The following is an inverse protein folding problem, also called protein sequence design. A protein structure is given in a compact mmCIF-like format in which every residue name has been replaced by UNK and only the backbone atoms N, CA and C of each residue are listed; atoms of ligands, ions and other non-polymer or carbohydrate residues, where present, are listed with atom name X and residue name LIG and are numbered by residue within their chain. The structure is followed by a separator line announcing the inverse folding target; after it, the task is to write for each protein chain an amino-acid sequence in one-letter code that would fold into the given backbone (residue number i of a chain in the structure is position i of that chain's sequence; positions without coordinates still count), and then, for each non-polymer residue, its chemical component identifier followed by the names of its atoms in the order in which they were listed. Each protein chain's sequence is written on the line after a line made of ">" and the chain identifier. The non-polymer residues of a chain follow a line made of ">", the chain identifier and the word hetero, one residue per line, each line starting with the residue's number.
data_IF_237879389595
#
_entry.id   IF_237879389595
#
_cell.length_a   1.000
_cell.length_b   1.000
_cell.length_c   1.000
_cell.angle_alpha   90.00
_cell.angle_beta   90.00
_cell.angle_gamma   90.00
#
_symmetry.space_group_name_H-M   'P 1'
#
loop_
_entity.id
_entity.type
_entity.pdbx_description
1 polymer ?
#
# COMPACT_ATOMS: atom_id res chain seq x y z
N UNK A 1 -15.89 18.77 -15.21
CA UNK A 1 -16.08 16.96 -15.38
C UNK A 1 -16.70 17.00 -14.01
N UNK A 2 -18.21 16.57 -13.77
CA UNK A 2 -18.52 15.86 -12.44
C UNK A 2 -17.79 15.07 -11.75
N UNK A 3 -17.44 14.47 -10.74
CA UNK A 3 -16.80 13.46 -10.19
C UNK A 3 -17.94 12.64 -10.38
N UNK A 4 -17.53 11.36 -10.79
CA UNK A 4 -18.29 10.53 -10.52
C UNK A 4 -18.69 10.18 -9.63
N UNK A 5 -19.85 9.06 -8.86
CA UNK A 5 -20.49 8.57 -7.76
C UNK A 5 -19.33 7.25 -7.70
N UNK A 6 -18.43 7.77 -6.79
CA UNK A 6 -17.80 6.65 -6.82
C UNK A 6 -18.65 5.41 -5.70
N UNK A 7 -19.32 5.28 -4.87
CA UNK A 7 -19.82 4.83 -4.26
C UNK A 7 -21.11 3.72 -5.17
N UNK A 8 -21.36 4.66 -6.17
CA UNK A 8 -22.72 3.52 -6.67
C UNK A 8 -21.53 2.88 -7.86
N UNK A 9 -20.45 3.24 -8.25
CA UNK A 9 -19.77 2.49 -8.86
C UNK A 9 -19.10 1.03 -8.93
N UNK A 10 -18.42 1.70 -7.17
CA UNK A 10 -18.42 0.28 -6.57
C UNK A 10 -19.37 -0.87 -6.22
N UNK A 11 -20.15 -0.48 -6.14
CA UNK A 11 -20.90 -1.45 -5.82
C UNK A 11 -21.82 -1.94 -6.97
N UNK A 12 -21.57 -1.52 -8.01
CA UNK A 12 -21.80 -2.41 -9.35
C UNK A 12 -21.00 -3.04 -9.70
N UNK A 13 -19.41 -2.61 -9.53
CA UNK A 13 -18.47 -3.28 -9.25
C UNK A 13 -18.46 -5.17 -8.39
N UNK A 14 -18.81 -4.53 -7.37
CA UNK A 14 -18.71 -5.67 -6.26
C UNK A 14 -20.10 -6.64 -6.96
N UNK A 15 -21.18 -6.57 -7.26
CA UNK A 15 -22.01 -6.73 -8.07
C UNK A 15 -22.06 -7.42 -9.12
N UNK A 16 -20.62 -7.81 -9.67
CA UNK A 16 -19.84 -8.03 -10.78
C UNK A 16 -20.55 -7.43 -12.24
N UNK A 17 -21.66 -6.33 -12.19
CA UNK A 17 -21.82 -5.73 -13.07
C UNK A 17 -21.20 -4.49 -13.90
N UNK A 18 -20.34 -4.76 -13.38
CA UNK A 18 -19.29 -3.83 -14.11
C UNK A 18 -19.18 -3.79 -15.81
N UNK A 19 -19.36 -2.40 -16.47
CA UNK A 19 -19.62 -2.49 -17.84
C UNK A 19 -18.22 -1.91 -18.33
N UNK A 20 -18.16 -1.99 -19.37
CA UNK A 20 -16.58 -0.86 -20.48
C UNK A 20 -16.67 0.54 -19.89
N UNK A 21 -17.79 1.23 -19.70
CA UNK A 21 -17.67 2.67 -19.50
C UNK A 21 -17.34 2.58 -17.97
N UNK A 22 -17.39 1.95 -16.70
CA UNK A 22 -17.20 1.40 -15.76
C UNK A 22 -15.77 1.83 -15.55
N UNK A 23 -15.04 1.01 -16.57
CA UNK A 23 -13.56 0.63 -16.73
C UNK A 23 -12.90 2.54 -17.09
N UNK A 24 -13.58 2.93 -18.17
CA UNK A 24 -12.84 3.97 -18.41
C UNK A 24 -12.95 5.27 -17.58
N UNK A 25 -14.57 4.90 -16.73
CA UNK A 25 -14.77 6.09 -15.24
C UNK A 25 -13.69 6.05 -14.14
N UNK A 26 -13.21 4.54 -13.85
CA UNK A 26 -12.10 4.50 -13.52
C UNK A 26 -10.79 4.47 -13.62
N UNK A 27 -10.57 4.58 -15.01
CA UNK A 27 -9.25 5.47 -15.38
C UNK A 27 -8.83 6.28 -15.47
N UNK A 28 -10.15 7.21 -15.52
CA UNK A 28 -9.88 8.66 -15.27
C UNK A 28 -9.98 9.01 -13.75
N UNK A 29 -10.68 8.50 -12.80
CA UNK A 29 -10.09 8.24 -11.91
C UNK A 29 -9.25 7.80 -10.99
N UNK A 30 -7.98 7.04 -12.19
CA UNK A 30 -6.80 7.13 -11.33
C UNK A 30 -6.17 7.62 -12.07
N UNK A 31 -6.03 8.52 -13.55
CA UNK A 31 -5.12 9.70 -13.52
C UNK A 31 -5.35 10.56 -13.18
N UNK A 32 -6.84 11.26 -12.38
CA UNK A 32 -7.40 12.27 -11.80
C UNK A 32 -6.51 12.68 -9.86
N UNK A 33 -6.55 10.96 -9.31
CA UNK A 33 -6.23 10.90 -8.24
C UNK A 33 -5.23 9.30 -8.75
N UNK A 34 -4.06 9.72 -8.44
CA UNK A 34 -3.08 8.50 -9.02
C UNK A 34 -2.76 7.74 -7.59
N UNK A 35 -2.80 8.45 -6.45
CA UNK A 35 -2.92 7.86 -4.89
C UNK A 35 -4.19 6.25 -4.59
N UNK A 36 -5.46 7.03 -5.27
CA UNK A 36 -6.50 5.88 -5.00
C UNK A 36 -6.39 4.71 -5.07
N UNK A 37 -5.90 3.89 -4.10
CA UNK A 37 -5.62 2.71 -3.87
C UNK A 37 -6.95 1.71 -4.67
N UNK A 38 -8.47 1.89 -4.19
CA UNK A 38 -9.58 1.37 -4.20
C UNK A 38 -9.93 1.08 -5.84
N UNK A 39 -9.27 2.61 -6.36
CA UNK A 39 -9.72 2.49 -8.03
C UNK A 39 -8.68 1.87 -8.35
N UNK A 40 -7.39 1.68 -8.31
CA UNK A 40 -6.68 0.97 -8.97
C UNK A 40 -6.83 -0.73 -8.82
N UNK A 41 -7.19 -1.14 -7.49
CA UNK A 41 -7.67 -2.33 -7.12
C UNK A 41 -8.88 -2.55 -7.81
N UNK A 42 -9.60 -1.65 -8.23
CA UNK A 42 -11.16 -1.89 -8.51
C UNK A 42 -10.80 -2.23 -10.37
N UNK A 43 -10.30 -1.44 -10.83
CA UNK A 43 -9.47 -1.37 -12.01
C UNK A 43 -8.98 -2.26 -12.32
N UNK A 44 -8.18 -2.90 -11.97
CA UNK A 44 -7.38 -4.02 -11.88
C UNK A 44 -8.28 -5.47 -12.21
N UNK A 45 -9.05 -5.78 -11.07
CA UNK A 45 -10.44 -6.70 -10.84
C UNK A 45 -11.54 -6.47 -12.45
N UNK A 46 -11.67 -5.61 -13.02
CA UNK A 46 -12.44 -5.25 -14.50
C UNK A 46 -11.45 -5.91 -15.34
N UNK A 47 -9.99 -5.24 -15.42
CA UNK A 47 -9.18 -6.23 -16.25
C UNK A 47 -9.76 -7.44 -16.26
N UNK A 48 -9.27 -7.70 -15.04
CA UNK A 48 -9.09 -9.37 -14.95
C UNK A 48 -10.54 -10.10 -15.93
N UNK A 49 -11.83 -9.73 -15.23
CA UNK A 49 -12.85 -10.83 -15.74
C UNK A 49 -12.78 -10.36 -17.80
N UNK A 50 -12.73 -9.23 -17.92
CA UNK A 50 -12.49 -8.92 -19.79
C UNK A 50 -11.15 -9.77 -20.40
N UNK A 51 -10.47 -10.07 -19.27
CA UNK A 51 -9.06 -11.06 -19.53
C UNK A 51 -7.78 -10.06 -20.54
N UNK A 52 -7.74 -9.18 -19.76
CA UNK A 52 -6.77 -7.82 -19.73
C UNK A 52 -5.97 -8.01 -18.79
N UNK A 53 -5.02 -9.32 -19.03
CA UNK A 53 -3.89 -9.27 -18.04
C UNK A 53 -2.93 -8.55 -17.74
N UNK A 54 -2.56 -7.89 -19.18
CA UNK A 54 -1.54 -6.74 -18.89
C UNK A 54 -2.01 -5.35 -18.38
N UNK A 55 -3.16 -5.00 -18.79
CA UNK A 55 -4.13 -3.74 -17.86
C UNK A 55 -3.71 -4.05 -16.45
N UNK A 56 -4.82 -5.23 -16.16
CA UNK A 56 -4.98 -5.53 -14.56
C UNK A 56 -3.61 -5.91 -13.79
N UNK A 57 -2.35 -6.09 -14.25
CA UNK A 57 -0.76 -6.23 -14.00
C UNK A 57 -0.57 -5.13 -13.97
N UNK A 58 -0.74 -4.71 -14.51
CA UNK A 58 -0.23 -2.53 -14.69
C UNK A 58 -1.07 -1.97 -13.35
N UNK A 59 -2.20 -2.09 -13.37
CA UNK A 59 -3.57 -1.66 -12.31
C UNK A 59 -2.75 -2.61 -11.20
N UNK A 60 -2.56 -3.51 -10.63
CA UNK A 60 -2.11 -4.12 -9.30
C UNK A 60 -0.38 -3.67 -8.65
N UNK A 61 0.09 -3.48 -9.77
CA UNK A 61 1.39 -2.98 -9.45
C UNK A 61 1.31 -1.78 -9.06
N UNK A 62 0.53 -0.97 -9.85
CA UNK A 62 0.39 0.82 -9.04
C UNK A 62 -0.57 0.29 -7.63
N UNK A 63 -1.26 -0.37 -7.24
CA UNK A 63 -1.85 -1.14 -6.00
C UNK A 63 -0.48 -1.20 -5.15
N UNK A 64 -0.12 -2.06 -5.12
CA UNK A 64 0.80 -2.46 -4.61
C UNK A 64 2.38 -1.22 -4.13
N UNK A 65 2.82 -0.76 -5.10
CA UNK A 65 3.46 0.25 -4.61
C UNK A 65 2.89 1.31 -3.90
N UNK A 66 1.26 1.72 -3.60
CA UNK A 66 0.88 2.52 -2.59
C UNK A 66 0.80 1.54 -1.32
N UNK A 67 -0.09 0.30 -1.69
CA UNK A 67 -0.39 -0.41 -0.31
C UNK A 67 0.73 -2.04 -0.43
N UNK A 68 1.71 -1.89 -0.08
CA UNK A 68 2.64 -3.18 -0.30
C UNK A 68 2.25 -4.17 0.30
N UNK A 69 1.68 -4.17 2.03
CA UNK A 69 1.55 -4.74 3.27
C UNK A 69 0.10 -6.03 2.73
N UNK A 70 -0.64 -5.47 1.46
CA UNK A 70 -1.59 -5.86 1.23
C UNK A 70 -2.21 -7.48 0.69
N UNK A 71 -2.56 -8.18 1.50
CA UNK A 71 -2.65 -9.54 1.28
C UNK A 71 -3.37 -9.56 -0.30
N UNK A 72 -4.64 -8.74 -0.33
CA UNK A 72 -5.46 -8.71 -1.53
C UNK A 72 -4.77 -8.42 -2.64
N UNK A 73 -3.94 -7.08 -2.84
CA UNK A 73 -2.95 -6.80 -3.88
C UNK A 73 -2.07 -7.64 -4.38
N UNK A 74 -1.36 -8.50 -2.97
CA UNK A 74 -0.20 -9.05 -3.70
C UNK A 74 -0.53 -10.59 -4.37
N UNK A 75 -2.45 -11.14 -3.85
CA UNK A 75 -2.66 -12.10 -4.83
C UNK A 75 -3.28 -11.52 -5.96
N UNK A 76 -3.29 -10.37 -6.34
CA UNK A 76 -3.83 -10.15 -7.68
C UNK A 76 -2.81 -10.05 -7.99
N UNK A 77 -1.14 -9.19 -7.70
CA UNK A 77 -0.51 -9.64 -7.85
C UNK A 77 0.49 -11.27 -8.75
N UNK A 78 0.02 -11.83 -7.83
CA UNK A 78 0.43 -13.28 -8.27
C UNK A 78 -0.42 -14.09 -9.30
N UNK A 79 -1.55 -13.61 -8.95
CA UNK A 79 -2.43 -14.79 -10.54
C UNK A 79 -2.27 -13.81 -11.46
N UNK A 80 -2.08 -12.39 -11.52
CA UNK A 80 -1.87 -11.86 -12.81
C UNK A 80 -0.49 -12.07 -13.49
N UNK A 81 0.82 -12.64 -12.19
CA UNK A 81 1.99 -12.79 -12.77
C UNK A 81 2.05 -13.96 -13.32
N UNK A 82 0.97 -14.97 -12.81
CA UNK A 82 1.13 -16.58 -13.22
C UNK A 82 1.19 -16.83 -14.71
N UNK A 83 1.90 -17.58 -15.67
CA UNK A 83 1.88 -18.04 -17.07
C UNK A 83 0.23 -18.21 -16.93
N UNK A 84 -0.28 -17.96 -17.77
CA UNK A 84 -1.91 -18.25 -18.40
C UNK A 84 -1.43 -19.46 -19.27
N UNK A 85 -1.23 -20.93 -18.76
CA UNK A 85 -1.94 -22.16 -19.61
C UNK A 85 -3.28 -21.19 -20.69
N UNK A 86 -2.91 -21.46 -21.72
CA UNK A 86 -4.19 -21.23 -22.74
C UNK A 86 -4.75 -22.17 -22.68
N UNK A 87 -5.98 -22.54 -22.07
CA UNK A 87 -7.27 -23.70 -22.14
C UNK A 87 -7.82 -23.05 -22.87
N UNK A 88 -7.08 -22.94 -24.44
CA UNK A 88 -7.93 -23.06 -25.84
C UNK A 88 -8.64 -24.41 -25.95
N UNK A 89 -9.45 -24.54 -26.28
CA UNK A 89 -10.29 -26.15 -25.75
C UNK A 89 -9.85 -27.33 -26.57
N UNK A 90 -9.99 -28.38 -26.34
CA UNK A 90 -9.45 -29.30 -27.26
C UNK A 90 -10.40 -30.82 -26.48
N UNK A 91 -12.04 -30.91 -26.88
CA UNK A 91 -12.90 -31.24 -26.95
C UNK A 91 -12.82 -32.01 -28.96
N UNK A 92 -12.29 -32.90 -29.33
CA UNK A 92 -13.04 -33.92 -29.95
C UNK A 92 -11.39 -35.18 -30.44
N UNK A 93 -12.35 -36.22 -30.17
CA UNK A 93 -12.10 -37.41 -31.35
C UNK A 93 -10.76 -38.06 -30.83
N UNK A 94 -10.73 -39.38 -30.98
CA UNK A 94 -9.93 -40.36 -30.24
C UNK A 94 -8.96 -40.73 -31.80
N UNK A 95 -7.92 -41.32 -32.24
CA UNK A 95 -7.58 -41.83 -33.02
C UNK A 95 -6.63 -42.82 -32.66
N UNK A 96 -6.75 -44.07 -32.25
CA UNK A 96 -5.72 -45.13 -32.28
C UNK A 96 -4.44 -45.03 -33.03
N UNK A 97 -3.37 -44.91 -32.43
CA UNK A 97 -2.02 -45.39 -33.25
C UNK A 97 -1.69 -46.20 -31.98
N UNK A 98 -1.64 -47.74 -32.14
CA UNK A 98 -0.74 -48.97 -31.37
C UNK A 98 0.58 -49.06 -32.29
N UNK A 99 1.38 -49.54 -31.06
CA UNK A 99 2.94 -49.75 -31.46
C UNK A 99 4.06 -49.89 -30.49
N UNK A 100 3.76 -50.72 -29.58
CA UNK A 100 4.70 -51.46 -28.67
C UNK A 100 5.71 -51.97 -29.38
N UNK A 101 6.91 -53.04 -28.49
CA UNK A 101 6.89 -52.94 -27.46
C UNK A 101 8.57 -52.48 -27.19
N UNK A 102 8.72 -53.37 -25.58
CA UNK A 102 9.73 -54.52 -24.86
C UNK A 102 11.26 -52.71 -23.92
N UNK A 103 10.80 -53.26 -22.80
CA UNK A 103 11.23 -54.04 -21.79
C UNK A 103 12.46 -53.32 -20.75
N UNK A 104 12.59 -53.67 -19.41
CA UNK A 104 12.28 -54.67 -18.54
C UNK A 104 12.75 -53.81 -17.54
N UNK A 105 12.12 -53.62 -16.34
CA UNK A 105 12.15 -55.03 -15.25
C UNK A 105 11.04 -54.62 -13.83
N UNK A 106 10.58 -55.63 -13.58
CA UNK A 106 9.41 -55.59 -12.59
C UNK A 106 9.89 -55.84 -10.64
N UNK A 107 9.24 -55.59 -10.12
CA UNK A 107 7.54 -56.20 -9.34
C UNK A 107 7.07 -55.17 -8.41
N UNK A 108 6.36 -54.80 -8.82
CA UNK A 108 4.69 -55.44 -8.09
C UNK A 108 4.87 -56.29 -6.78
N UNK A 109 4.30 -55.50 -6.08
CA UNK A 109 3.78 -55.88 -4.82
C UNK A 109 2.09 -55.28 -4.60
N UNK A 110 1.38 -56.50 -4.90
CA UNK A 110 -0.35 -56.32 -5.16
C UNK A 110 -0.65 -56.15 -3.45
N UNK A 111 -2.39 -55.35 -3.42
CA UNK A 111 -3.40 -55.71 -2.70
C UNK A 111 -3.19 -56.08 -1.16
N UNK A 112 -3.83 -55.13 -0.42
CA UNK A 112 -5.40 -55.54 0.22
C UNK A 112 -5.97 -53.92 0.28
N UNK A 113 -7.04 -54.15 -0.52
CA UNK A 113 -8.62 -54.68 -0.04
C UNK A 113 -9.31 -55.13 1.08
N UNK A 114 -10.55 -54.68 0.98
CA UNK A 114 -11.38 -54.27 1.94
C UNK A 114 -11.47 -53.86 3.48
N UNK A 115 -11.79 -53.30 4.20
CA UNK A 115 -12.99 -53.28 4.96
C UNK A 115 -13.27 -52.10 6.03
N UNK A 116 -14.31 -51.86 6.17
CA UNK A 116 -14.91 -50.70 7.09
C UNK A 116 -14.16 -51.01 8.59
N UNK A 117 -13.77 -49.61 9.37
CA UNK A 117 -14.29 -49.75 10.47
C UNK A 117 -15.11 -48.25 10.90
N UNK A 118 -16.18 -48.30 10.70
CA UNK A 118 -17.34 -47.21 11.63
C UNK A 118 -16.31 -47.20 13.04
N UNK A 119 -15.94 -45.68 13.08
CA UNK A 119 -16.09 -45.86 15.02
C UNK A 119 -16.78 -44.63 15.11
N UNK A 120 -17.96 -44.68 15.14
CA UNK A 120 -19.33 -43.60 15.96
C UNK A 120 -18.34 -43.06 16.69
N UNK A 121 -18.33 -41.87 17.16
CA UNK A 121 -17.86 -40.73 18.39
C UNK A 121 -19.03 -40.39 18.64
N UNK A 122 -19.69 -40.04 19.93
CA UNK A 122 -21.20 -40.07 20.24
C UNK A 122 -21.07 -38.15 20.03
N UNK A 123 -22.24 -37.77 19.92
CA UNK A 123 -23.15 -36.21 19.66
C UNK A 123 -22.85 -35.98 21.20
N UNK A 124 -21.93 -35.00 21.56
CA UNK A 124 -22.41 -33.76 22.50
C UNK A 124 -23.45 -32.92 21.90
N UNK A 125 -24.58 -32.78 22.69
CA UNK A 125 -25.51 -31.72 21.96
C UNK A 125 -25.13 -30.22 22.82
N UNK A 126 -25.33 -29.28 21.56
CA UNK A 126 -25.30 -27.69 22.12
C UNK A 126 -24.14 -26.78 22.28
N UNK A 127 -23.41 -26.93 21.15
CA UNK A 127 -22.87 -25.91 20.39
C UNK A 127 -23.12 -25.99 18.77
N UNK A 128 -24.43 -24.95 18.43
CA UNK A 128 -24.68 -25.15 17.14
C UNK A 128 -23.63 -24.58 16.33
N UNK A 129 -23.46 -25.06 15.09
CA UNK A 129 -22.13 -24.57 13.95
C UNK A 129 -22.18 -22.86 14.31
N UNK A 130 -21.69 -22.79 15.01
CA UNK A 130 -21.20 -21.20 14.80
C UNK A 130 -20.54 -21.15 13.31
N UNK A 131 -21.63 -20.66 12.06
CA UNK A 131 -21.23 -20.41 10.31
C UNK A 131 -20.63 -19.42 10.83
N UNK A 132 -19.38 -19.53 10.49
CA UNK A 132 -18.48 -18.49 10.30
C UNK A 132 -18.90 -17.98 8.78
N UNK A 133 -19.58 -17.31 8.70
CA UNK A 133 -20.09 -17.15 7.44
C UNK A 133 -19.20 -17.12 6.57
N UNK A 134 -18.59 -18.64 5.70
CA UNK A 134 -18.47 -18.16 4.50
C UNK A 134 -18.40 -17.13 3.67
N UNK A 135 -18.31 -16.41 3.51
CA UNK A 135 -18.72 -14.83 2.76
C UNK A 135 -17.63 -13.98 3.26
N UNK A 136 -15.80 -14.02 2.22
CA UNK A 136 -15.02 -13.24 2.41
C UNK A 136 -15.85 -11.90 1.77
N UNK A 137 -16.93 -11.62 1.28
CA UNK A 137 -17.76 -10.33 1.18
C UNK A 137 -18.03 -9.76 2.77
N UNK A 138 -18.60 -10.76 3.56
CA UNK A 138 -18.72 -9.81 5.24
C UNK A 138 -17.44 -9.56 6.01
N UNK A 139 -16.40 -10.10 5.87
CA UNK A 139 -15.26 -9.93 6.66
C UNK A 139 -14.89 -8.41 5.55
N UNK A 140 -14.88 -8.08 4.25
CA UNK A 140 -14.69 -7.06 3.34
C UNK A 140 -15.37 -5.68 3.53
N UNK A 141 -16.77 -5.79 4.47
CA UNK A 141 -17.58 -4.63 4.94
C UNK A 141 -16.97 -4.01 6.68
N UNK A 142 -16.79 -5.53 7.46
CA UNK A 142 -16.18 -4.72 8.36
C UNK A 142 -14.44 -4.36 8.76
N UNK A 143 -13.79 -4.45 7.34
CA UNK A 143 -12.41 -4.27 7.07
C UNK A 143 -13.04 -2.64 6.52
N UNK A 144 -13.95 -2.61 6.06
CA UNK A 144 -13.72 -0.91 4.91
C UNK A 144 -14.38 -0.25 6.43
N UNK A 145 -15.64 -0.36 6.98
CA UNK A 145 -15.87 0.06 8.20
C UNK A 145 -14.49 0.63 9.08
N UNK A 146 -13.67 -0.60 9.51
CA UNK A 146 -12.56 -0.37 10.32
C UNK A 146 -11.63 0.56 9.71
N UNK A 147 -11.41 0.65 8.50
CA UNK A 147 -9.98 1.60 7.51
C UNK A 147 -10.98 2.77 7.69
N UNK A 148 -12.31 3.11 6.96
CA UNK A 148 -12.86 4.79 7.31
C UNK A 148 -12.40 5.11 8.59
N UNK A 149 -12.57 4.33 9.79
CA UNK A 149 -12.75 4.77 11.71
C UNK A 149 -11.23 5.09 11.66
N UNK A 150 -10.27 4.40 10.82
CA UNK A 150 -8.66 4.25 10.90
C UNK A 150 -8.21 5.75 9.91
N UNK A 151 -8.64 6.17 9.44
CA UNK A 151 -8.77 7.37 8.33
C UNK A 151 -7.92 9.00 9.49
N UNK A 152 -6.73 8.35 9.61
CA UNK A 152 -5.91 9.91 9.73
C UNK A 152 -6.37 10.85 8.97
N UNK A 153 -7.36 11.79 9.36
CA UNK A 153 -7.41 13.06 8.74
C UNK A 153 -6.09 13.62 9.07
N UNK A 154 -5.34 14.22 8.01
CA UNK A 154 -3.94 14.75 7.87
C UNK A 154 -4.46 16.59 7.74
N UNK A 155 -4.90 16.83 9.22
CA UNK A 155 -5.15 18.11 9.43
C UNK A 155 -4.08 18.37 10.11
N UNK A 156 -2.75 19.03 9.76
CA UNK A 156 -1.99 20.10 10.41
C UNK A 156 -2.54 21.40 10.43
N UNK A 157 -2.94 22.30 11.02
CA UNK A 157 -3.08 23.14 11.36
C UNK A 157 -1.88 23.96 10.70
N UNK A 158 -1.73 24.81 10.09
CA UNK A 158 -0.66 25.77 9.81
C UNK A 158 0.11 26.58 10.69
N UNK A 159 -1.02 26.66 12.04
CA UNK A 159 -0.62 27.48 12.70
C UNK A 159 -0.83 26.99 14.28
N UNK A 160 -0.69 25.50 14.04
CA UNK A 160 -0.22 24.83 15.24
C UNK A 160 1.27 24.87 15.34
N UNK A 161 1.63 25.74 15.95
CA UNK A 161 2.82 25.74 15.99
C UNK A 161 3.31 24.54 17.10
N UNK A 162 3.47 23.49 16.15
CA UNK A 162 3.73 22.20 16.99
C UNK A 162 5.31 22.22 17.58
N UNK A 163 5.89 22.05 18.56
CA UNK A 163 7.16 22.29 19.19
C UNK A 163 7.61 21.49 18.50
N UNK A 164 8.97 20.98 17.61
CA UNK A 164 9.89 20.74 17.04
C UNK A 164 10.03 19.48 18.30
N UNK A 165 10.00 18.14 17.61
CA UNK A 165 10.07 17.37 18.54
C UNK A 165 11.77 17.21 18.93
N UNK A 166 11.70 17.58 20.60
CA UNK A 166 12.92 17.70 21.02
C UNK A 166 13.49 16.43 20.94
N UNK A 167 14.45 16.46 19.86
CA UNK A 167 15.46 15.83 19.64
C UNK A 167 16.30 15.11 20.76
N UNK A 168 16.10 14.03 21.91
CA UNK A 168 17.18 13.97 22.78
C UNK A 168 18.69 13.58 22.61
N UNK A 169 19.75 14.35 22.69
CA UNK A 169 20.78 13.94 22.82
C UNK A 169 21.14 12.78 22.46
N UNK A 170 20.46 11.70 23.14
CA UNK A 170 20.98 10.39 23.00
C UNK A 170 19.83 9.31 22.05
N UNK A 171 20.51 9.43 20.62
CA UNK A 171 20.29 8.36 20.29
C UNK A 171 19.25 8.41 18.33
N UNK A 172 18.89 9.16 18.54
CA UNK A 172 17.71 9.48 17.46
C UNK A 172 19.09 8.99 16.40
N UNK A 173 18.66 8.53 14.97
CA UNK A 173 19.82 8.96 13.64
C UNK A 173 18.88 10.49 13.18
N UNK A 174 20.59 11.09 12.66
CA UNK A 174 20.30 12.12 12.16
C UNK A 174 20.44 11.23 10.16
N UNK A 175 19.56 12.13 9.46
CA UNK A 175 19.77 12.08 8.28
C UNK A 175 19.55 13.67 7.05
N UNK A 176 20.44 13.63 6.08
CA UNK A 176 20.32 14.86 4.99
C UNK A 176 18.94 14.98 4.96
N UNK A 177 18.08 14.16 5.03
CA UNK A 177 17.14 15.04 4.89
C UNK A 177 15.84 15.48 5.79
N UNK A 178 16.23 14.87 7.21
CA UNK A 178 15.75 15.73 8.37
C UNK A 178 16.73 17.37 8.78
N UNK A 179 17.45 17.45 8.21
CA UNK A 179 18.46 18.81 8.29
C UNK A 179 17.69 19.69 7.29
N UNK A 180 17.40 19.25 5.90
CA UNK A 180 16.44 19.85 4.57
C UNK A 180 15.03 20.17 5.32
N UNK A 181 14.10 19.02 5.86
CA UNK A 181 12.74 19.43 6.19
C UNK A 181 12.62 20.86 7.33
N UNK A 182 13.72 20.64 8.05
CA UNK A 182 14.02 21.98 9.08
C UNK A 182 14.08 23.39 8.13
N UNK A 183 15.04 23.15 7.50
CA UNK A 183 15.29 24.27 6.90
C UNK A 183 14.45 24.91 6.27
N UNK A 184 13.83 23.95 5.48
CA UNK A 184 12.24 24.16 4.32
C UNK A 184 11.47 24.67 5.63
N UNK A 185 11.10 24.40 6.63
CA UNK A 185 10.51 24.76 7.74
C UNK A 185 11.16 25.86 8.77
N UNK A 186 11.99 26.78 7.92
CA UNK A 186 12.12 27.39 8.82
C UNK A 186 12.64 27.72 9.97
N UNK A 187 12.74 26.33 11.08
CA UNK A 187 13.30 26.12 11.93
C UNK A 187 15.06 25.99 11.39
N UNK A 188 15.52 27.14 11.84
CA UNK A 188 16.68 27.53 11.55
C UNK A 188 18.07 26.51 12.53
N UNK A 189 17.85 27.20 13.54
CA UNK A 189 18.60 26.59 14.83
C UNK A 189 18.62 25.04 15.27
N UNK A 190 17.21 24.58 14.82
CA UNK A 190 17.39 22.76 14.93
C UNK A 190 18.04 22.40 13.59
N UNK A 191 18.12 22.95 12.15
CA UNK A 191 18.51 22.60 11.20
C UNK A 191 20.07 22.88 11.68
N UNK A 192 20.68 23.63 12.37
CA UNK A 192 21.75 23.93 12.41
C UNK A 192 22.49 22.90 13.18
N UNK A 193 21.80 22.62 14.19
CA UNK A 193 21.83 21.53 15.42
C UNK A 193 22.15 20.02 14.45
N UNK A 194 21.37 19.70 13.41
CA UNK A 194 21.28 18.47 12.87
C UNK A 194 22.41 18.42 11.87
N UNK A 195 22.91 19.82 11.93
CA UNK A 195 24.02 19.74 10.69
C UNK A 195 25.35 19.46 11.49
N UNK A 196 25.65 19.87 12.59
CA UNK A 196 26.47 20.04 13.64
C UNK A 196 26.68 18.39 13.98
N UNK A 197 25.65 17.29 14.25
CA UNK A 197 25.56 16.05 14.39
C UNK A 197 25.96 15.39 12.86
N UNK A 198 26.03 15.43 11.92
CA UNK A 198 26.42 15.26 10.56
C UNK A 198 27.27 15.15 10.23
N UNK A 199 28.05 16.27 10.90
CA UNK A 199 29.15 16.51 11.13
C UNK A 199 30.55 15.41 11.62
N UNK A 200 29.29 15.19 12.90
CA UNK A 200 30.55 13.83 14.01
C UNK A 200 30.21 12.69 13.43
N UNK A 201 29.26 12.29 13.08
CA UNK A 201 28.68 11.26 12.17
C UNK A 201 29.74 10.78 10.90
N UNK A 202 29.61 11.71 10.04
CA UNK A 202 30.31 11.79 8.53
C UNK A 202 31.64 12.99 8.44
N UNK A 203 32.74 12.25 9.11
CA UNK A 203 34.25 13.04 8.96
C UNK A 203 34.29 13.84 7.47
N UNK A 204 33.79 12.79 6.28
CA UNK A 204 34.32 12.99 5.10
C UNK A 204 33.36 14.42 4.35
N UNK A 205 32.33 14.60 5.16
CA UNK A 205 31.41 15.53 4.53
C UNK A 205 30.92 16.67 6.18
N UNK A 206 31.81 16.39 7.00
CA UNK A 206 31.99 16.97 8.43
C UNK A 206 32.34 19.09 7.97
N UNK A 207 33.02 19.32 6.82
CA UNK A 207 33.26 20.66 6.51
C UNK A 207 32.02 21.14 5.97
N UNK A 208 31.76 20.81 4.77
CA UNK A 208 30.34 21.20 4.38
C UNK A 208 29.13 21.04 5.24
N UNK A 209 28.62 20.09 6.33
CA UNK A 209 27.92 19.92 7.32
C UNK A 209 27.97 21.40 8.69
N UNK A 210 29.62 21.42 8.59
CA UNK A 210 29.60 22.47 9.74
C UNK A 210 29.58 23.85 9.17
N UNK A 211 30.29 24.35 8.07
CA UNK A 211 29.90 25.46 6.88
C UNK A 211 28.32 25.72 6.87
N UNK A 212 27.62 24.77 6.67
CA UNK A 212 26.16 24.74 6.66
C UNK A 212 25.26 25.21 8.05
N UNK A 213 25.71 24.78 8.89
CA UNK A 213 25.01 25.16 10.43
C UNK A 213 25.85 26.36 10.65
N UNK A 214 26.70 27.20 10.80
CA UNK A 214 27.28 27.94 10.79
C UNK A 214 26.48 29.52 9.55
N UNK A 215 26.05 29.02 8.74
CA UNK A 215 25.21 30.15 7.88
C UNK A 215 23.98 30.10 7.61
N UNK A 216 23.11 28.78 8.80
CA UNK A 216 21.89 29.12 9.36
C UNK A 216 21.60 29.59 10.54
N UNK A 217 22.59 29.58 11.26
CA UNK A 217 22.70 30.41 12.29
C UNK A 217 22.70 31.87 12.49
N UNK A 218 23.51 31.90 11.34
CA UNK A 218 23.64 33.42 10.97
C UNK A 218 22.41 33.97 10.21
N UNK A 219 21.87 32.97 9.70
CA UNK A 219 20.33 33.64 9.00
C UNK A 219 19.59 33.77 10.35
N UNK A 220 19.34 32.98 10.83
CA UNK A 220 18.50 32.92 12.41
C UNK A 220 18.64 34.33 13.42
N UNK A 221 19.40 34.42 13.50
CA UNK A 221 20.27 35.49 13.92
C UNK A 221 19.55 36.72 13.58
N UNK A 222 19.21 36.85 12.22
CA UNK A 222 19.17 37.97 10.84
C UNK A 222 17.50 38.25 11.30
N UNK A 223 16.89 36.87 11.04
CA UNK A 223 15.55 37.18 11.28
C UNK A 223 14.77 37.50 12.66
N UNK A 224 15.51 37.45 13.40
CA UNK A 224 15.61 37.68 14.87
C UNK A 224 15.46 39.07 15.23
N UNK A 225 17.03 39.70 14.49
CA UNK A 225 17.01 41.35 14.26
C UNK A 225 16.00 41.92 13.58
N UNK A 226 15.74 41.28 12.32
CA UNK A 226 15.05 42.14 11.89
C UNK A 226 13.42 42.11 12.50
N UNK A 227 12.85 40.89 13.23
CA UNK A 227 11.61 40.98 13.92
C UNK A 227 11.76 41.81 15.01
N UNK A 228 12.55 41.85 15.65
CA UNK A 228 12.43 43.04 16.62
C UNK A 228 12.58 44.12 16.06
N UNK A 229 13.32 45.05 15.44
CA UNK A 229 12.97 45.78 14.99
C UNK A 229 12.04 46.93 14.13
N UNK A 230 10.94 46.02 14.26
CA UNK A 230 9.70 45.94 13.53
C UNK A 230 8.68 46.42 14.61
N UNK A 231 9.40 46.03 15.80
CA UNK A 231 7.93 46.09 17.55
C UNK A 231 8.31 47.06 18.40
N UNK A 232 9.17 48.46 17.67
CA UNK A 232 9.86 49.27 18.53
C UNK A 232 9.38 50.59 17.57
N UNK A 233 8.85 50.88 16.59
CA UNK A 233 8.48 51.78 16.20
C UNK A 233 7.31 52.47 16.04
N UNK A 234 6.01 52.04 17.23
CA UNK A 234 4.69 52.14 17.25
C UNK A 234 4.68 52.41 18.56
N UNK A 235 5.56 53.14 19.29
CA UNK A 235 4.80 53.63 21.08
C UNK A 235 5.79 55.11 21.19
N UNK A 236 4.97 55.59 20.05
CA UNK A 236 5.63 56.97 20.45
C UNK A 236 4.81 58.18 19.21
N UNK A 237 3.71 58.89 19.41
CA UNK A 237 2.85 59.75 19.07
C UNK A 237 1.65 60.13 20.11
N UNK A 238 1.82 60.69 20.86
CA UNK A 238 0.44 61.62 21.92
C UNK A 238 -0.12 62.59 20.83
#
# INVERSE_FOLDING_TARGET
>A
MSLPDVPVLLDRLAQRDAGPEDRETLRALTETFPGYVTAHVALARTCEQEGSWDEARRSWKRAHLLLPTSPAVREGLRRTAAPREEHSGQEHSGQEHSGEPASDDAPRAEAFDEASSETSRPLEPGEAPVQVPSSREAHLDTLIEELEGARIEPSPNPDDDVPAPELDADGDVVSPTLARIYEAQGQLEEAARVHRRLAEEHPDEAEAHRRRAEALNARAAEEEESTGERGSEGAGEE
#
